data_IF_422839763198
#
_entry.id   IF_422839763198
#
_cell.length_a   1.000
_cell.length_b   1.000
_cell.length_c   1.000
_cell.angle_alpha   90.00
_cell.angle_beta   90.00
_cell.angle_gamma   90.00
#
_symmetry.space_group_name_H-M   'P 1'
#
loop_
_entity.id
_entity.type
_entity.pdbx_description
1 polymer ?
#
# COMPACT_ATOMS: atom_id res chain seq x y z
N UNK A 1 12.90 28.80 2.89
CA UNK A 1 12.25 27.26 2.95
C UNK A 1 11.69 26.88 4.06
N UNK A 2 10.17 26.41 3.84
CA UNK A 2 8.85 26.69 4.93
C UNK A 2 9.91 25.68 6.45
N UNK A 3 8.77 25.70 7.76
CA UNK A 3 9.21 25.77 8.69
C UNK A 3 9.39 23.93 8.06
N UNK A 4 8.51 23.47 8.33
CA UNK A 4 8.16 21.92 7.59
C UNK A 4 9.03 21.31 7.31
N UNK A 5 9.74 21.93 5.84
CA UNK A 5 10.89 21.43 5.28
C UNK A 5 11.87 20.85 5.71
N UNK A 6 12.62 22.16 6.84
CA UNK A 6 13.30 22.11 7.66
C UNK A 6 13.45 21.17 8.47
N UNK A 7 12.09 20.95 9.53
CA UNK A 7 11.89 19.71 10.50
C UNK A 7 11.64 18.63 9.95
N UNK A 8 11.40 17.89 8.14
CA UNK A 8 11.82 16.94 8.03
C UNK A 8 13.19 16.59 7.52
N UNK A 9 14.28 17.72 7.02
CA UNK A 9 15.42 17.76 6.73
C UNK A 9 15.71 17.25 8.33
N UNK A 10 15.72 17.78 9.65
CA UNK A 10 16.21 17.93 10.42
C UNK A 10 16.16 16.39 11.53
N UNK A 11 14.75 15.77 10.83
CA UNK A 11 14.49 14.17 11.56
C UNK A 11 15.36 13.52 10.27
N UNK A 12 15.93 13.75 9.24
CA UNK A 12 16.93 12.99 8.04
C UNK A 12 17.93 12.85 9.12
N UNK A 13 18.68 14.11 9.38
CA UNK A 13 20.11 13.64 10.23
C UNK A 13 19.92 13.19 11.09
N UNK A 14 19.06 12.71 12.01
CA UNK A 14 19.00 12.41 13.49
C UNK A 14 19.59 11.53 13.52
N UNK A 15 19.36 10.38 12.55
CA UNK A 15 19.35 8.92 12.82
C UNK A 15 21.04 8.49 12.46
N UNK A 16 21.96 8.82 12.07
CA UNK A 16 23.35 8.00 11.43
C UNK A 16 23.37 7.00 10.91
N UNK A 17 21.88 6.63 10.23
CA UNK A 17 21.02 5.95 9.44
C UNK A 17 20.96 5.90 8.56
N UNK A 18 20.99 5.42 7.28
CA UNK A 18 20.33 5.72 6.02
C UNK A 18 18.73 5.34 5.93
N UNK A 19 18.01 6.79 6.37
CA UNK A 19 16.65 6.90 6.36
C UNK A 19 15.87 6.40 5.14
N UNK A 20 14.80 5.61 5.37
CA UNK A 20 13.81 5.23 4.11
C UNK A 20 12.29 6.34 4.82
N UNK A 21 12.33 7.05 3.40
CA UNK A 21 10.67 8.35 3.12
C UNK A 21 10.19 7.42 2.32
N UNK A 22 8.59 6.81 2.54
CA UNK A 22 7.80 6.33 2.10
C UNK A 22 6.68 7.14 1.85
N UNK A 23 6.51 7.78 0.69
CA UNK A 23 5.06 8.60 0.77
C UNK A 23 4.19 7.87 -0.59
N UNK A 24 3.18 7.70 0.90
CA UNK A 24 1.77 6.77 -0.10
C UNK A 24 1.27 7.82 -1.11
N UNK A 25 0.16 7.42 -1.77
CA UNK A 25 -0.69 8.26 -2.43
C UNK A 25 -0.05 9.30 -3.02
N UNK A 26 1.54 9.37 -3.63
CA UNK A 26 1.96 9.82 -4.01
C UNK A 26 1.14 10.61 -5.49
N UNK A 27 0.82 10.04 -6.11
CA UNK A 27 -0.30 10.86 -7.56
C UNK A 27 -0.84 12.44 -6.61
N UNK A 28 -1.08 12.24 -5.52
CA UNK A 28 -1.88 14.05 -5.20
C UNK A 28 -0.38 14.77 -5.28
N UNK A 29 0.81 14.44 -5.18
CA UNK A 29 1.82 15.56 -5.24
C UNK A 29 2.09 16.66 -6.37
N UNK A 30 2.31 17.37 -6.23
CA UNK A 30 2.76 18.55 -7.26
C UNK A 30 4.17 18.32 -7.22
N UNK A 31 4.53 18.62 -8.41
CA UNK A 31 6.01 18.31 -9.15
C UNK A 31 7.30 18.80 -8.16
N UNK A 32 6.23 19.95 -7.84
CA UNK A 32 7.68 21.14 -6.59
C UNK A 32 8.16 20.68 -5.30
N UNK A 33 6.99 19.61 -5.31
CA UNK A 33 7.03 18.75 -3.78
C UNK A 33 8.26 17.10 -4.36
N UNK A 34 7.91 17.10 -5.30
CA UNK A 34 8.91 15.90 -5.89
C UNK A 34 10.04 16.29 -6.06
N UNK A 35 10.11 17.65 -6.43
CA UNK A 35 11.46 17.90 -6.64
C UNK A 35 12.37 18.21 -5.06
N UNK A 36 11.23 19.08 -4.06
CA UNK A 36 12.31 18.57 -2.47
C UNK A 36 12.62 17.44 -2.16
N UNK A 37 11.58 16.45 -2.45
CA UNK A 37 11.87 15.13 -2.06
C UNK A 37 13.35 14.94 -2.74
N UNK A 38 13.82 15.05 -4.18
CA UNK A 38 14.76 15.09 -4.71
C UNK A 38 16.03 15.71 -3.90
N UNK A 39 15.70 17.23 -3.27
CA UNK A 39 16.44 17.38 -2.65
C UNK A 39 17.03 16.77 -1.69
N UNK A 40 16.25 15.98 -0.56
CA UNK A 40 15.82 15.61 0.67
C UNK A 40 16.92 13.82 0.31
N UNK A 41 16.72 13.62 -1.28
CA UNK A 41 17.88 12.69 -1.13
C UNK A 41 19.28 12.27 -1.47
N UNK A 42 19.23 14.03 -1.77
CA UNK A 42 20.68 14.27 -2.55
C UNK A 42 21.89 15.12 -1.13
N UNK A 43 20.96 15.35 -0.28
CA UNK A 43 21.29 16.54 1.14
C UNK A 43 21.54 15.74 2.13
N UNK A 44 20.43 14.42 2.21
CA UNK A 44 20.46 13.61 3.25
C UNK A 44 20.60 11.98 3.13
N UNK A 45 20.84 12.28 1.95
CA UNK A 45 21.46 10.71 1.56
C UNK A 45 20.20 9.43 1.97
N UNK A 46 18.95 9.66 2.49
CA UNK A 46 18.10 8.94 2.27
C UNK A 46 17.22 8.49 0.88
N UNK A 47 16.69 7.36 1.39
CA UNK A 47 16.23 6.47 0.40
C UNK A 47 14.61 7.31 0.18
N UNK A 48 14.19 6.96 -1.18
CA UNK A 48 12.48 7.35 -1.39
C UNK A 48 11.95 6.44 -2.04
N UNK A 49 10.78 5.98 -1.66
CA UNK A 49 9.63 5.36 -2.46
C UNK A 49 8.03 6.57 -2.28
N UNK A 50 8.35 6.50 -3.92
CA UNK A 50 7.01 6.51 -4.33
C UNK A 50 5.78 5.52 -4.53
N UNK A 51 4.69 5.58 -3.48
CA UNK A 51 3.59 4.38 -3.72
C UNK A 51 2.38 5.13 -4.50
N UNK A 52 1.16 4.09 -4.96
CA UNK A 52 0.13 5.09 -5.58
C UNK A 52 -0.04 4.55 -6.58
N UNK A 53 -1.28 5.39 -7.18
CA UNK A 53 -1.72 4.40 -8.52
C UNK A 53 -1.16 4.83 -9.90
N UNK A 54 -1.50 4.09 -11.04
CA UNK A 54 -0.82 4.47 -12.32
C UNK A 54 -0.12 5.80 -12.89
N UNK A 55 -0.67 6.73 -11.69
CA UNK A 55 -0.12 8.30 -12.06
C UNK A 55 1.23 8.71 -11.78
N UNK A 56 1.63 7.76 -10.70
CA UNK A 56 2.85 8.22 -9.78
C UNK A 56 3.72 7.67 -10.85
N UNK A 57 3.74 6.90 -11.85
CA UNK A 57 4.28 6.09 -13.01
C UNK A 57 4.36 6.69 -14.09
N UNK A 58 3.21 7.61 -14.31
CA UNK A 58 2.72 8.26 -15.67
C UNK A 58 3.48 9.12 -15.76
N UNK A 59 4.07 10.17 -14.69
CA UNK A 59 4.15 11.32 -14.55
C UNK A 59 5.81 11.84 -13.84
N UNK A 60 6.65 10.26 -13.21
CA UNK A 60 7.94 10.64 -12.54
C UNK A 60 8.35 9.18 -13.31
N UNK A 61 8.02 8.34 -13.18
CA UNK A 61 8.56 6.85 -13.28
C UNK A 61 8.11 6.94 -15.22
N UNK A 62 8.30 7.53 -15.88
CA UNK A 62 8.51 6.80 -17.25
C UNK A 62 9.76 6.98 -17.67
N UNK A 63 10.49 6.46 -18.73
CA UNK A 63 11.33 6.17 -19.60
C UNK A 63 12.51 7.07 -19.94
N UNK A 64 11.56 7.84 -20.61
CA UNK A 64 11.84 9.51 -21.35
C UNK A 64 10.79 10.26 -20.37
N UNK A 65 12.30 10.83 -19.82
CA UNK A 65 12.25 12.03 -18.79
C UNK A 65 10.50 13.63 -20.02
N UNK A 66 10.52 13.79 -18.68
CA UNK A 66 9.29 15.15 -19.30
C UNK A 66 10.51 16.20 -19.26
N UNK A 67 9.72 17.35 -20.47
CA UNK A 67 11.46 18.13 -20.19
C UNK A 67 11.10 18.70 -19.53
N UNK A 68 12.70 19.26 -18.87
CA UNK A 68 12.90 19.87 -17.25
C UNK A 68 12.69 18.56 -16.40
N UNK A 69 12.80 17.56 -16.64
CA UNK A 69 12.21 16.52 -15.27
C UNK A 69 13.68 15.65 -15.46
N UNK A 70 15.28 16.17 -16.19
CA UNK A 70 16.21 15.08 -16.42
C UNK A 70 17.19 14.38 -14.95
N UNK A 71 16.81 15.83 -14.29
CA UNK A 71 17.39 15.79 -12.78
C UNK A 71 16.63 15.16 -12.16
N UNK A 72 15.56 14.66 -11.98
CA UNK A 72 14.78 13.69 -11.24
C UNK A 72 14.84 12.36 -11.84
N UNK A 73 14.62 12.33 -13.15
CA UNK A 73 14.97 10.86 -13.80
C UNK A 73 16.02 10.30 -13.10
N UNK A 74 17.28 10.41 -13.30
CA UNK A 74 18.38 10.16 -13.10
C UNK A 74 18.92 9.66 -11.61
N UNK A 75 17.47 9.81 -11.06
CA UNK A 75 17.60 9.36 -9.40
C UNK A 75 16.47 8.27 -9.31
N UNK A 76 16.05 8.26 -10.17
CA UNK A 76 14.52 7.03 -10.20
C UNK A 76 15.24 5.97 -10.94
N UNK A 77 15.27 4.55 -9.40
CA UNK A 77 16.28 3.53 -9.53
C UNK A 77 14.60 2.59 -9.86
N UNK A 78 14.33 1.35 -9.33
CA UNK A 78 13.39 0.60 -9.43
C UNK A 78 12.18 0.63 -9.59
N UNK A 79 11.46 0.33 -10.82
CA UNK A 79 9.67 0.68 -10.98
C UNK A 79 8.73 -0.59 -10.35
N UNK A 80 8.62 -0.56 -9.89
CA UNK A 80 7.50 -1.90 -9.50
C UNK A 80 6.29 -1.30 -10.08
N UNK A 81 5.79 -2.36 -10.76
CA UNK A 81 4.50 -2.33 -11.15
C UNK A 81 3.79 -3.58 -10.45
N UNK A 82 2.56 -3.60 -9.73
CA UNK A 82 2.03 -4.57 -8.62
C UNK A 82 0.76 -4.14 -8.28
N UNK A 83 -0.15 -4.92 -9.73
CA UNK A 83 -1.51 -4.39 -10.06
C UNK A 83 -2.21 -5.38 -8.55
N UNK A 84 -1.39 -6.60 -8.19
CA UNK A 84 -2.36 -7.89 -7.44
C UNK A 84 -1.63 -7.86 -6.64
N UNK A 85 -1.67 -8.77 -5.38
CA UNK A 85 -1.07 -9.30 -4.45
C UNK A 85 -0.34 -10.92 -5.08
N UNK A 86 0.58 -11.23 -4.45
CA UNK A 86 1.08 -12.37 -5.41
C UNK A 86 -0.31 -13.50 -4.40
N UNK A 87 -0.19 -14.84 -4.75
CA UNK A 87 -0.63 -16.11 -4.09
C UNK A 87 -0.03 -15.75 -2.40
N UNK A 88 1.00 -15.97 -2.73
CA UNK A 88 1.96 -16.38 -1.30
C UNK A 88 1.97 -14.95 -0.34
N UNK A 89 1.40 -13.71 -1.16
CA UNK A 89 1.42 -12.86 -0.21
C UNK A 89 -0.35 -12.69 0.58
N UNK A 90 -1.20 -13.19 0.06
CA UNK A 90 -2.24 -13.61 0.68
C UNK A 90 -2.29 -14.67 1.67
N UNK A 91 -1.37 -15.88 1.64
CA UNK A 91 -1.34 -16.68 2.52
C UNK A 91 -0.85 -16.23 3.74
N UNK A 92 0.30 -15.18 3.66
CA UNK A 92 0.98 -14.68 4.35
C UNK A 92 -0.23 -13.65 5.32
N UNK A 93 -0.58 -13.01 4.80
CA UNK A 93 -1.94 -11.71 4.99
C UNK A 93 -2.51 -13.38 5.95
N UNK A 94 -3.50 -14.05 5.74
CA UNK A 94 -4.41 -14.84 6.21
C UNK A 94 -3.52 -15.70 7.51
N UNK A 95 -2.45 -16.12 7.31
CA UNK A 95 -1.68 -16.67 8.61
C UNK A 95 -1.55 -15.53 9.46
N UNK A 96 -1.30 -14.54 9.50
CA UNK A 96 -1.36 -13.22 10.35
C UNK A 96 -2.57 -12.77 10.54
N UNK A 97 -3.82 -12.94 10.19
CA UNK A 97 -5.28 -12.87 10.94
C UNK A 97 -5.26 -14.45 11.36
N UNK A 98 -4.76 -15.72 11.42
CA UNK A 98 -4.92 -16.50 12.54
C UNK A 98 -5.72 -18.11 11.64
N UNK A 99 -6.10 -17.59 10.45
CA UNK A 99 -6.94 -18.17 9.47
C UNK A 99 -6.26 -19.93 9.21
N UNK A 100 -6.93 -20.48 9.93
CA UNK A 100 -6.28 -22.06 9.96
C UNK A 100 -7.14 -23.23 9.46
N UNK A 101 -8.83 -22.61 9.06
CA UNK A 101 -9.27 -23.53 8.78
C UNK A 101 -9.28 -23.48 6.81
N UNK A 102 -8.91 -24.40 6.53
CA UNK A 102 -9.05 -24.49 4.69
C UNK A 102 -10.01 -23.92 4.13
N UNK A 103 -11.35 -23.91 4.65
CA UNK A 103 -12.86 -23.47 3.71
C UNK A 103 -12.59 -22.11 4.06
N UNK A 104 -12.04 -21.52 5.02
CA UNK A 104 -12.43 -20.07 4.82
C UNK A 104 -11.23 -19.58 4.15
N UNK A 105 -9.92 -20.13 4.58
CA UNK A 105 -8.65 -19.98 3.53
C UNK A 105 -9.19 -19.67 1.86
N UNK A 106 -9.46 -20.56 1.63
CA UNK A 106 -10.31 -20.68 -0.06
C UNK A 106 -11.01 -19.48 -0.50
N UNK A 107 -12.23 -19.41 0.60
CA UNK A 107 -13.07 -18.02 0.57
C UNK A 107 -12.64 -16.31 0.68
N UNK A 108 -11.46 -16.57 1.28
CA UNK A 108 -10.78 -15.35 1.74
C UNK A 108 -9.62 -15.28 0.66
N UNK A 109 -9.45 -16.15 0.10
CA UNK A 109 -8.68 -15.90 -1.37
C UNK A 109 -9.04 -15.48 -2.63
N UNK A 110 -10.57 -16.13 -2.43
CA UNK A 110 -11.06 -15.75 -3.71
C UNK A 110 -11.48 -14.28 -3.60
N UNK A 111 -11.66 -13.69 -2.36
CA UNK A 111 -11.83 -12.23 -1.93
C UNK A 111 -10.78 -11.49 -2.33
N UNK A 112 -9.79 -11.77 -1.92
CA UNK A 112 -8.33 -11.08 -2.04
C UNK A 112 -7.75 -11.07 -3.33
N UNK A 113 -8.56 -11.48 -4.20
CA UNK A 113 -7.99 -11.73 -5.41
C UNK A 113 -9.65 -10.61 -6.49
N UNK A 114 -10.21 -10.38 -5.73
CA UNK A 114 -11.39 -9.09 -6.23
C UNK A 114 -10.59 -7.33 -6.08
N UNK A 115 -11.25 -6.85 -6.79
CA UNK A 115 -10.74 -5.43 -6.28
C UNK A 115 -10.95 -4.38 -5.50
N UNK A 116 -9.78 -3.80 -4.70
CA UNK A 116 -9.02 -4.24 -3.65
C UNK A 116 -8.09 -4.95 -2.61
N UNK A 117 -8.39 -6.10 -3.09
CA UNK A 117 -7.37 -7.33 -3.64
C UNK A 117 -6.96 -7.52 -1.75
N UNK A 118 -6.22 -7.15 -0.64
CA UNK A 118 -5.96 -7.49 0.93
C UNK A 118 -6.87 -6.78 1.74
N UNK A 119 -7.20 -5.51 0.98
CA UNK A 119 -8.27 -4.69 1.94
C UNK A 119 -9.45 -5.45 1.96
N UNK A 120 -10.69 -6.26 0.84
CA UNK A 120 -11.04 -6.38 0.39
C UNK A 120 -11.48 -7.72 1.63
N UNK A 121 -10.01 -8.47 2.15
CA UNK A 121 -9.59 -9.61 2.96
C UNK A 121 -9.94 -8.63 4.65
N UNK A 122 -9.49 -8.04 5.25
CA UNK A 122 -9.43 -6.91 6.39
C UNK A 122 -10.57 -6.84 6.39
N UNK A 123 -11.47 -5.94 5.46
CA UNK A 123 -12.82 -5.46 5.78
C UNK A 123 -13.86 -6.38 5.96
N UNK A 124 -13.71 -7.47 4.90
CA UNK A 124 -14.62 -8.75 5.44
C UNK A 124 -14.33 -9.22 6.58
N UNK A 125 -13.32 -9.56 7.23
CA UNK A 125 -12.62 -10.30 8.28
C UNK A 125 -13.20 -9.58 9.56
N UNK A 126 -12.73 -8.07 9.58
CA UNK A 126 -13.48 -7.40 10.79
C UNK A 126 -15.27 -7.37 10.64
N UNK A 127 -15.85 -7.55 9.58
CA UNK A 127 -17.41 -7.47 9.63
C UNK A 127 -17.67 -8.33 9.92
N UNK A 128 -16.94 -10.11 9.90
CA UNK A 128 -17.20 -11.52 10.17
C UNK A 128 -17.13 -11.90 12.06
N UNK A 129 -16.25 -11.26 12.02
CA UNK A 129 -15.36 -10.72 13.61
C UNK A 129 -16.96 -10.10 14.32
N UNK A 130 -17.10 -9.12 13.61
CA UNK A 130 -18.76 -8.37 14.27
C UNK A 130 -19.93 -9.08 14.81
N UNK A 131 -20.09 -10.00 13.09
CA UNK A 131 -21.71 -10.79 13.33
C UNK A 131 -21.36 -11.90 14.65
N UNK A 132 -20.09 -12.59 13.76
CA UNK A 132 -20.18 -13.77 14.81
C UNK A 132 -20.16 -13.41 16.35
N UNK A 133 -19.14 -12.48 16.48
CA UNK A 133 -19.47 -12.53 18.12
C UNK A 133 -20.60 -11.65 18.99
N UNK A 134 -21.67 -11.22 17.67
CA UNK A 134 -23.05 -10.54 18.39
C UNK A 134 -23.73 -12.15 18.20
N UNK A 135 -23.61 -13.38 17.91
CA UNK A 135 -23.88 -14.42 18.55
C UNK A 135 -22.77 -15.52 19.05
N UNK A 136 -21.83 -14.50 19.96
CA UNK A 136 -20.92 -15.72 21.17
C UNK A 136 -20.29 -16.65 20.07
N UNK A 137 -20.11 -16.81 19.06
CA UNK A 137 -19.52 -18.22 17.99
C UNK A 137 -17.83 -17.63 17.36
N UNK A 138 -17.28 -18.38 17.10
CA UNK A 138 -16.33 -18.48 16.21
C UNK A 138 -16.50 -17.89 14.93
N UNK A 139 -15.72 -16.81 14.51
CA UNK A 139 -16.16 -17.05 12.67
C UNK A 139 -15.95 -18.38 12.27
N UNK A 140 -17.15 -18.23 10.67
CA UNK A 140 -17.49 -19.48 10.15
C UNK A 140 -17.38 -19.01 8.69
N UNK A 141 -18.08 -19.83 8.06
CA UNK A 141 -17.89 -19.46 6.32
C UNK A 141 -19.22 -18.42 6.32
N UNK A 142 -20.32 -19.08 6.32
CA UNK A 142 -21.52 -18.19 6.97
C UNK A 142 -21.29 -16.57 7.11
N UNK A 143 -20.23 -16.17 8.46
CA UNK A 143 -20.11 -15.24 8.92
C UNK A 143 -19.57 -14.33 7.81
N UNK A 144 -18.42 -15.38 7.18
CA UNK A 144 -17.73 -14.11 6.11
C UNK A 144 -18.68 -14.01 4.78
N UNK A 145 -19.44 -15.10 4.36
CA UNK A 145 -19.82 -14.77 3.31
C UNK A 145 -20.85 -13.93 3.29
N UNK A 146 -21.68 -13.47 4.71
CA UNK A 146 -22.76 -12.70 5.34
C UNK A 146 -22.16 -11.08 5.30
N UNK A 147 -20.35 -11.03 5.80
CA UNK A 147 -19.73 -10.06 5.79
C UNK A 147 -19.68 -9.54 4.39
N UNK A 148 -19.17 -10.03 3.51
CA UNK A 148 -19.22 -9.65 1.81
C UNK A 148 -20.22 -9.36 1.22
N UNK A 149 -21.23 -9.95 1.24
CA UNK A 149 -22.57 -9.69 0.64
C UNK A 149 -23.20 -8.24 1.17
N UNK A 150 -23.02 -7.96 2.83
CA UNK A 150 -23.36 -6.58 3.17
C UNK A 150 -22.18 -5.24 2.69
N UNK A 151 -21.03 -5.92 2.58
CA UNK A 151 -20.19 -4.71 1.76
C UNK A 151 -20.37 -4.96 0.06
N UNK A 152 -21.31 -5.19 -0.50
CA UNK A 152 -21.83 -5.08 -1.93
C UNK A 152 -21.13 -5.99 -2.42
N UNK A 153 -20.30 -7.03 -1.60
CA UNK A 153 -20.06 -7.81 -2.70
C UNK A 153 -20.50 -8.60 -3.81
N UNK A 154 -19.73 -8.70 -4.92
CA UNK A 154 -20.56 -10.04 -6.09
C UNK A 154 -20.33 -11.92 -4.64
N UNK A 155 -21.69 -12.69 -5.60
CA UNK A 155 -21.24 -14.04 -5.16
C UNK A 155 -20.08 -14.39 -4.85
N UNK A 156 -19.73 -15.32 -3.83
CA UNK A 156 -18.10 -16.08 -3.70
C UNK A 156 -18.26 -17.07 -3.04
#
# INVERSE_FOLDING_TARGET
TGKLARAIGDKLRRNGRHTLLIIDEAQNLRDEAVDELRHYLDEYGCGIALLGNEDVQNRWGRATPKEGYGQLHRRIGPRLRKLRPDPADIEQYLDAWGVENDELRKLLRVIGRKAGALGQISETMKMAQIIAGGFGVAIGADHIRAAWENRGGEQV
#
